data_IF_540483293518
#
_entry.id   IF_540483293518
#
_cell.length_a   1.000
_cell.length_b   1.000
_cell.length_c   1.000
_cell.angle_alpha   90.00
_cell.angle_beta   90.00
_cell.angle_gamma   90.00
#
_symmetry.space_group_name_H-M   'P 1'
#
loop_
_entity.id
_entity.type
_entity.pdbx_description
1 polymer ?
#
# COMPACT_ATOMS: atom_id res chain seq x y z
N UNK A 1 -1.63 54.59 11.56
CA UNK A 1 -0.55 54.95 12.03
C UNK A 1 0.25 53.48 11.71
N UNK A 2 1.28 53.54 11.12
CA UNK A 2 1.85 52.21 11.12
C UNK A 2 2.31 51.86 12.61
N UNK A 3 2.02 50.67 12.81
CA UNK A 3 2.85 49.99 13.80
C UNK A 3 4.32 50.14 14.04
N UNK A 4 5.00 51.05 14.43
CA UNK A 4 6.61 50.86 14.84
C UNK A 4 6.94 49.87 15.82
N UNK A 5 7.37 48.60 15.48
CA UNK A 5 8.04 47.57 16.24
C UNK A 5 8.78 48.01 16.80
N UNK A 6 9.75 47.34 17.34
CA UNK A 6 10.94 47.18 17.82
C UNK A 6 12.21 47.67 16.92
N UNK A 7 12.69 48.35 17.13
CA UNK A 7 14.08 48.80 16.38
C UNK A 7 14.74 47.52 15.93
N UNK A 8 15.33 46.91 14.39
CA UNK A 8 16.05 45.77 14.23
C UNK A 8 17.56 46.22 15.11
N UNK A 9 17.22 44.74 15.51
CA UNK A 9 19.16 45.13 16.23
C UNK A 9 20.29 45.02 14.98
N UNK A 10 20.17 44.70 13.95
CA UNK A 10 20.97 44.92 12.63
C UNK A 10 19.87 46.11 11.55
N UNK A 11 20.65 47.20 11.67
CA UNK A 11 20.42 48.70 11.30
C UNK A 11 20.60 48.60 9.36
N UNK A 12 19.78 49.62 8.74
CA UNK A 12 20.53 49.78 7.47
C UNK A 12 21.68 50.06 7.33
N UNK A 13 22.19 50.52 7.60
CA UNK A 13 23.68 51.03 7.71
C UNK A 13 24.62 49.83 7.10
N UNK A 14 24.48 48.65 8.01
CA UNK A 14 25.27 47.48 8.16
C UNK A 14 25.10 46.17 7.02
N UNK A 15 24.02 46.72 6.34
CA UNK A 15 23.39 45.71 4.91
C UNK A 15 24.91 45.62 4.19
N UNK A 16 25.53 46.93 3.41
CA UNK A 16 26.62 46.70 2.54
C UNK A 16 27.47 45.44 3.28
N UNK A 17 28.02 45.28 4.28
CA UNK A 17 28.69 44.53 5.23
C UNK A 17 28.16 43.35 4.72
N UNK A 18 27.08 43.23 5.21
CA UNK A 18 26.24 42.14 5.03
C UNK A 18 26.39 40.95 3.92
N UNK A 19 26.42 41.74 2.43
CA UNK A 19 26.27 42.08 1.17
C UNK A 19 27.80 41.57 0.86
N UNK A 20 28.71 41.90 1.30
CA UNK A 20 30.32 41.54 1.64
C UNK A 20 30.39 40.11 1.48
N UNK A 21 30.19 40.06 2.94
CA UNK A 21 30.30 38.85 3.82
C UNK A 21 29.63 37.48 3.09
N UNK A 22 28.54 37.87 2.47
CA UNK A 22 27.56 36.89 2.08
C UNK A 22 28.48 36.53 0.64
N UNK A 23 29.00 37.53 -0.29
CA UNK A 23 29.78 37.19 -1.35
C UNK A 23 31.16 36.88 -1.04
N UNK A 24 31.69 36.89 0.55
CA UNK A 24 33.20 36.19 0.33
C UNK A 24 32.82 34.85 0.78
N UNK A 25 31.71 34.64 1.12
CA UNK A 25 31.71 32.74 1.84
C UNK A 25 30.07 32.55 1.05
N UNK A 26 30.25 32.26 -0.18
CA UNK A 26 29.00 31.83 -0.23
C UNK A 26 28.12 30.57 -0.28
N UNK A 27 29.05 30.07 0.25
CA UNK A 27 28.95 28.16 1.03
C UNK A 27 28.72 28.22 2.67
N UNK A 28 28.84 29.17 3.52
CA UNK A 28 29.24 29.43 4.76
C UNK A 28 27.79 29.06 5.39
N UNK A 29 27.66 28.81 6.59
CA UNK A 29 26.42 28.75 7.23
C UNK A 29 25.34 29.96 7.83
N UNK A 30 24.64 30.37 8.03
CA UNK A 30 23.96 31.24 8.66
C UNK A 30 24.46 32.11 9.97
N UNK A 31 24.78 30.64 10.42
CA UNK A 31 25.79 30.56 11.99
C UNK A 31 27.05 31.15 11.46
N UNK A 32 27.52 31.10 10.93
CA UNK A 32 29.01 31.17 10.78
C UNK A 32 29.19 32.72 9.86
N UNK A 33 28.11 33.23 8.89
CA UNK A 33 28.25 34.45 8.88
C UNK A 33 27.84 35.73 9.92
N UNK A 34 26.87 34.58 10.68
CA UNK A 34 26.35 36.04 11.82
C UNK A 34 27.79 35.88 13.06
N UNK A 35 28.62 35.12 13.03
CA UNK A 35 30.08 35.13 13.98
C UNK A 35 30.89 36.06 13.06
N UNK A 36 30.85 35.93 12.02
CA UNK A 36 31.79 36.58 11.10
C UNK A 36 31.51 37.81 11.24
N UNK A 37 30.30 38.53 11.41
CA UNK A 37 29.45 39.88 11.88
C UNK A 37 29.81 40.37 12.60
N UNK A 38 29.47 39.40 13.70
CA UNK A 38 30.00 40.22 15.17
C UNK A 38 31.48 40.01 15.41
N UNK A 39 32.35 39.38 14.52
CA UNK A 39 33.94 39.59 14.91
C UNK A 39 33.97 41.05 14.24
N UNK A 40 33.19 41.61 13.13
CA UNK A 40 33.75 42.66 12.94
C UNK A 40 32.88 44.10 13.36
N UNK A 41 31.60 44.05 14.04
CA UNK A 41 30.94 45.08 14.50
C UNK A 41 30.48 44.61 15.84
N UNK A 42 30.86 43.83 16.93
CA UNK A 42 30.55 43.54 17.84
C UNK A 42 28.91 43.48 18.42
N UNK A 43 28.36 43.34 17.56
CA UNK A 43 27.10 43.03 17.79
C UNK A 43 26.55 41.82 17.50
N UNK A 44 25.72 41.17 18.47
CA UNK A 44 25.45 39.69 18.79
C UNK A 44 24.20 39.70 18.13
N UNK A 45 23.82 38.89 17.26
CA UNK A 45 22.25 38.85 16.68
C UNK A 45 22.35 37.02 16.81
N UNK A 46 20.74 36.66 16.83
CA UNK A 46 20.52 35.63 16.22
C UNK A 46 20.41 34.83 14.89
N UNK A 47 20.90 34.09 14.53
CA UNK A 47 21.05 33.63 12.89
C UNK A 47 19.94 33.99 12.39
N UNK A 48 18.67 34.11 13.20
CA UNK A 48 17.59 34.13 12.52
C UNK A 48 17.39 36.01 11.79
N UNK A 49 17.78 37.08 12.79
CA UNK A 49 17.79 38.11 12.83
C UNK A 49 18.79 37.93 11.48
N UNK A 50 19.88 37.47 11.19
CA UNK A 50 21.12 37.88 10.52
C UNK A 50 20.24 37.42 8.94
N UNK A 51 19.25 36.11 9.39
CA UNK A 51 18.46 35.69 7.59
C UNK A 51 17.87 36.93 7.64
N UNK A 52 17.06 37.81 8.12
CA UNK A 52 16.55 38.44 8.06
C UNK A 52 16.74 39.54 7.15
N UNK A 53 17.79 40.28 7.57
CA UNK A 53 18.87 41.32 7.52
C UNK A 53 19.68 41.13 5.95
N UNK A 54 20.26 39.77 5.92
CA UNK A 54 20.36 39.22 4.48
C UNK A 54 19.00 39.51 3.45
N UNK A 55 17.70 39.21 4.10
CA UNK A 55 16.65 39.40 2.77
C UNK A 55 16.70 41.02 2.65
N UNK A 56 16.50 41.55 3.63
CA UNK A 56 16.33 42.64 3.59
C UNK A 56 17.64 43.80 2.53
N UNK A 57 18.54 43.30 2.68
CA UNK A 57 19.67 43.82 2.06
C UNK A 57 19.64 42.93 0.97
N UNK A 58 18.79 42.17 -0.08
CA UNK A 58 18.48 41.74 -1.52
C UNK A 58 19.10 40.71 -2.02
N UNK A 59 19.74 39.82 -0.41
CA UNK A 59 20.18 38.59 -0.46
C UNK A 59 19.18 37.13 -0.30
N UNK A 60 18.70 36.10 -1.44
CA UNK A 60 18.03 35.35 -0.78
C UNK A 60 19.08 34.04 -0.67
N UNK A 61 18.62 33.25 -0.04
CA UNK A 61 19.64 32.42 -0.07
C UNK A 61 18.54 31.01 -0.93
N UNK A 62 18.98 30.43 -1.92
CA UNK A 62 18.30 29.14 -2.26
C UNK A 62 18.95 27.89 -1.92
N UNK A 63 18.03 27.15 -0.99
CA UNK A 63 18.60 25.86 -0.66
C UNK A 63 18.56 24.81 -1.99
N UNK A 64 19.41 24.50 -2.32
CA UNK A 64 19.64 23.55 -3.66
C UNK A 64 19.23 22.22 -2.64
N UNK A 65 18.05 21.74 -2.62
CA UNK A 65 17.22 20.67 -2.11
C UNK A 65 18.00 19.69 -3.22
N UNK A 66 18.91 18.78 -3.19
CA UNK A 66 19.60 17.72 -3.94
C UNK A 66 18.32 16.92 -3.54
N UNK A 67 17.32 16.31 -4.74
CA UNK A 67 16.70 15.89 -4.97
C UNK A 67 17.21 14.26 -5.15
N UNK A 68 17.75 13.74 -3.87
CA UNK A 68 18.29 11.77 -4.32
C UNK A 68 17.54 11.51 -4.71
N UNK A 69 17.89 10.36 -5.59
CA UNK A 69 16.85 9.64 -5.78
C UNK A 69 17.08 8.41 -4.87
N UNK A 70 15.60 8.56 -4.50
CA UNK A 70 15.20 7.43 -3.14
C UNK A 70 14.71 6.82 -3.99
N UNK A 71 15.60 5.68 -4.76
CA UNK A 71 14.80 4.30 -4.98
C UNK A 71 14.18 3.78 -3.58
N UNK A 72 12.88 3.52 -3.73
CA UNK A 72 12.32 2.69 -2.45
C UNK A 72 13.14 1.26 -2.57
N UNK A 73 13.94 0.20 -1.74
CA UNK A 73 14.23 -0.76 -1.66
C UNK A 73 12.98 -1.11 -2.31
N UNK A 74 13.81 -2.74 -2.52
CA UNK A 74 12.71 -3.54 -3.42
C UNK A 74 11.67 -3.89 -2.35
N UNK A 75 10.31 -3.64 -2.74
CA UNK A 75 9.22 -4.15 -1.85
C UNK A 75 8.96 -5.68 -1.12
N UNK A 76 9.33 -5.26 -0.09
CA UNK A 76 9.58 -6.37 0.87
C UNK A 76 8.73 -7.28 0.51
N UNK A 77 9.02 -8.69 0.38
CA UNK A 77 8.05 -9.99 0.44
C UNK A 77 6.78 -9.41 1.63
N UNK A 78 5.74 -9.67 0.87
CA UNK A 78 4.43 -9.39 1.56
C UNK A 78 3.87 -10.88 2.12
N UNK A 79 4.40 -11.48 3.55
CA UNK A 79 3.98 -12.57 3.87
C UNK A 79 2.09 -12.36 4.12
N UNK A 80 1.59 -12.36 2.95
CA UNK A 80 -0.32 -12.10 3.08
C UNK A 80 -0.87 -12.36 1.52
N UNK A 81 -1.78 -11.72 1.87
CA UNK A 81 -2.80 -11.51 0.78
C UNK A 81 -2.53 -11.00 -0.35
N UNK A 82 -2.19 -11.39 -1.53
CA UNK A 82 -1.71 -10.69 -2.84
C UNK A 82 -2.84 -10.18 -3.34
N UNK A 83 -2.76 -9.24 -4.36
CA UNK A 83 -4.57 -8.56 -5.52
C UNK A 83 -4.75 -9.67 -5.46
N UNK A 84 -4.25 -11.01 -6.05
CA UNK A 84 -4.54 -11.91 -6.74
C UNK A 84 -5.45 -12.87 -6.16
N UNK A 85 -5.45 -13.09 -4.79
CA UNK A 85 -6.03 -13.58 -3.51
C UNK A 85 -7.21 -12.56 -2.77
N UNK A 86 -7.71 -10.95 -3.63
CA UNK A 86 -8.26 -10.23 -3.26
C UNK A 86 -9.63 -10.86 -3.53
N UNK A 87 -10.69 -10.63 -2.93
CA UNK A 87 -12.00 -10.74 -3.59
C UNK A 87 -12.51 -9.91 -4.45
N UNK A 88 -12.51 -10.04 -5.78
CA UNK A 88 -13.55 -9.23 -6.67
C UNK A 88 -14.70 -9.41 -6.63
N UNK A 89 -15.44 -7.86 -5.75
CA UNK A 89 -16.96 -7.85 -5.75
C UNK A 89 -17.35 -7.70 -7.45
N UNK A 90 -17.87 -7.66 -8.01
CA UNK A 90 -19.25 -8.99 -7.63
C UNK A 90 -19.32 -10.51 -7.64
N UNK A 91 -18.03 -10.60 -8.52
CA UNK A 91 -17.97 -12.14 -8.95
C UNK A 91 -17.77 -13.15 -7.90
N UNK A 92 -17.68 -13.14 -6.90
CA UNK A 92 -17.76 -14.18 -5.32
C UNK A 92 -18.64 -13.84 -4.48
N UNK A 93 -20.03 -13.66 -4.55
CA UNK A 93 -20.97 -13.37 -3.94
C UNK A 93 -20.86 -13.71 -2.79
N UNK A 94 -19.91 -14.68 -2.24
CA UNK A 94 -19.91 -15.36 -0.62
C UNK A 94 -18.87 -15.59 -0.33
N UNK A 95 -18.62 -15.04 0.78
CA UNK A 95 -16.98 -14.87 1.60
C UNK A 95 -16.91 -16.39 1.95
N UNK A 96 -17.61 -17.65 1.59
CA UNK A 96 -16.95 -18.99 1.32
C UNK A 96 -16.89 -19.30 -0.43
N UNK A 97 -16.93 -18.38 -1.51
CA UNK A 97 -16.60 -18.56 -2.51
C UNK A 97 -15.07 -18.86 -3.03
N UNK A 98 -14.86 -19.25 -3.83
CA UNK A 98 -13.06 -19.55 -3.93
C UNK A 98 -12.64 -18.52 -5.06
N UNK A 99 -11.91 -17.58 -5.04
CA UNK A 99 -11.37 -17.01 -5.77
C UNK A 99 -10.95 -17.08 -6.88
N UNK A 100 -10.18 -16.67 -8.12
CA UNK A 100 -10.32 -17.00 -9.19
C UNK A 100 -8.76 -17.60 -9.10
N UNK A 101 -7.64 -17.34 -8.48
CA UNK A 101 -6.68 -17.71 -8.25
C UNK A 101 -6.56 -19.34 -7.83
N UNK A 102 -7.34 -19.24 -6.71
CA UNK A 102 -7.82 -20.30 -5.57
C UNK A 102 -8.74 -21.48 -6.92
N UNK A 103 -9.58 -21.03 -7.34
CA UNK A 103 -10.26 -22.31 -8.50
C UNK A 103 -9.36 -22.27 -9.22
N UNK A 104 -8.39 -21.69 -10.00
CA UNK A 104 -7.53 -21.86 -11.21
C UNK A 104 -6.37 -23.45 -10.61
N UNK A 105 -6.40 -23.59 -9.09
CA UNK A 105 -5.57 -24.50 -8.87
C UNK A 105 -5.80 -25.94 -8.77
N UNK A 106 -7.02 -26.06 -8.55
CA UNK A 106 -8.34 -26.87 -7.79
C UNK A 106 -8.95 -27.20 -9.03
N UNK A 107 -9.17 -26.62 -10.06
CA UNK A 107 -10.26 -26.97 -10.81
C UNK A 107 -9.94 -28.35 -12.25
N UNK A 108 -8.58 -28.33 -12.01
CA UNK A 108 -8.29 -29.71 -12.76
C UNK A 108 -9.07 -30.80 -11.82
N UNK A 109 -9.02 -31.17 -10.38
CA UNK A 109 -9.72 -31.91 -9.21
C UNK A 109 -11.32 -32.23 -9.58
N UNK A 110 -11.94 -31.39 -10.25
CA UNK A 110 -13.61 -31.48 -10.40
C UNK A 110 -14.05 -30.94 -11.80
N UNK A 111 -13.16 -30.62 -12.64
CA UNK A 111 -13.18 -30.42 -14.07
C UNK A 111 -13.12 -32.11 -14.57
N UNK A 112 -13.80 -32.88 -15.31
CA UNK A 112 -13.40 -33.82 -15.94
C UNK A 112 -13.90 -33.74 -17.35
N UNK A 113 -12.57 -33.54 -18.45
CA UNK A 113 -12.91 -33.33 -19.54
C UNK A 113 -12.98 -34.39 -20.34
N UNK A 114 -13.92 -34.82 -20.94
CA UNK A 114 -13.99 -36.44 -21.94
C UNK A 114 -14.64 -37.68 -21.32
N UNK A 115 -15.94 -36.73 -20.52
CA UNK A 115 -16.90 -38.10 -20.05
C UNK A 115 -17.69 -38.61 -21.11
N UNK A 116 -18.41 -39.73 -21.36
CA UNK A 116 -19.48 -39.84 -22.19
C UNK A 116 -20.60 -39.79 -21.11
N UNK A 117 -21.58 -38.89 -21.85
CA UNK A 117 -22.83 -38.85 -20.90
C UNK A 117 -23.32 -37.10 -21.78
N UNK A 118 -24.60 -36.62 -20.58
CA UNK A 118 -25.28 -35.27 -20.94
C UNK A 118 -23.91 -34.36 -20.47
N UNK A 119 -23.69 -33.30 -20.97
CA UNK A 119 -22.93 -32.07 -20.27
C UNK A 119 -23.71 -31.57 -18.91
N UNK A 120 -22.84 -31.63 -18.23
CA UNK A 120 -23.33 -31.10 -17.02
C UNK A 120 -24.04 -29.22 -16.76
N UNK A 121 -25.24 -29.75 -16.53
CA UNK A 121 -26.15 -28.25 -16.35
C UNK A 121 -26.27 -26.96 -15.87
N UNK A 122 -24.66 -27.16 -14.71
CA UNK A 122 -24.23 -26.06 -14.08
C UNK A 122 -22.44 -26.19 -14.11
N UNK A 123 -22.22 -25.34 -13.67
CA UNK A 123 -20.42 -25.14 -13.60
C UNK A 123 -20.10 -25.58 -12.35
N UNK A 124 -19.04 -26.33 -12.99
CA UNK A 124 -18.14 -27.03 -11.50
C UNK A 124 -17.97 -26.31 -10.47
N UNK A 125 -17.48 -25.35 -10.49
CA UNK A 125 -16.93 -24.21 -9.87
C UNK A 125 -18.62 -23.69 -9.12
N UNK A 126 -19.23 -23.29 -9.15
CA UNK A 126 -20.53 -22.77 -8.83
C UNK A 126 -21.27 -24.26 -7.81
N UNK A 127 -20.96 -25.76 -8.39
CA UNK A 127 -21.47 -26.53 -7.40
C UNK A 127 -20.14 -26.42 -6.17
N UNK A 128 -19.07 -26.57 -6.52
CA UNK A 128 -18.21 -26.17 -5.15
C UNK A 128 -18.48 -24.94 -4.04
N UNK A 129 -18.60 -23.95 -4.69
CA UNK A 129 -18.78 -22.55 -4.01
C UNK A 129 -20.16 -22.83 -2.88
N UNK A 130 -21.24 -23.14 -3.98
CA UNK A 130 -22.72 -24.09 -2.86
C UNK A 130 -22.06 -25.20 -1.89
N UNK A 131 -20.83 -25.83 -2.27
CA UNK A 131 -20.63 -26.74 -1.04
C UNK A 131 -19.64 -26.13 0.25
N UNK A 132 -18.72 -25.19 -0.48
CA UNK A 132 -18.23 -24.61 0.51
C UNK A 132 -19.05 -23.90 1.02
N UNK A 133 -20.05 -22.80 0.87
CA UNK A 133 -21.19 -21.87 1.55
C UNK A 133 -21.38 -23.10 2.53
N UNK A 134 -22.11 -24.42 2.79
CA UNK A 134 -22.85 -25.33 3.35
C UNK A 134 -21.96 -25.45 4.43
N UNK A 135 -20.61 -25.76 3.82
CA UNK A 135 -19.32 -26.10 4.72
C UNK A 135 -19.36 -24.81 5.78
N UNK A 136 -19.15 -23.90 5.30
CA UNK A 136 -18.81 -23.04 6.51
C UNK A 136 -19.68 -22.16 6.89
N UNK A 137 -20.88 -22.02 6.67
CA UNK A 137 -22.12 -21.59 7.58
C UNK A 137 -23.26 -22.43 8.57
N UNK A 138 -22.34 -23.47 7.86
CA UNK A 138 -23.03 -24.98 8.75
C UNK A 138 -24.87 -24.84 8.42
N UNK A 139 -25.27 -24.61 7.11
CA UNK A 139 -26.94 -24.48 7.05
C UNK A 139 -26.88 -26.15 6.53
N UNK A 140 -28.59 -26.17 7.29
CA UNK A 140 -29.38 -27.32 6.58
C UNK A 140 -29.14 -27.23 4.69
N UNK A 141 -28.83 -28.25 3.99
CA UNK A 141 -28.81 -27.62 2.73
C UNK A 141 -30.05 -27.77 2.48
N UNK A 142 -31.63 -28.09 2.15
CA UNK A 142 -32.86 -27.03 2.09
C UNK A 142 -32.49 -26.33 2.36
N UNK A 143 -31.66 -25.25 2.73
CA UNK A 143 -31.35 -23.98 3.45
C UNK A 143 -30.82 -22.99 2.40
N UNK A 144 -30.51 -23.80 1.35
CA UNK A 144 -28.92 -23.40 0.63
C UNK A 144 -29.92 -22.35 0.10
N UNK A 145 -29.31 -20.78 -0.75
CA UNK A 145 -29.49 -19.52 -1.05
C UNK A 145 -30.40 -20.34 -2.49
N UNK A 146 -30.99 -19.58 -3.21
CA UNK A 146 -31.68 -20.00 -4.21
C UNK A 146 -31.02 -19.87 -5.73
N UNK A 147 -30.45 -18.67 -5.22
CA UNK A 147 -29.01 -18.10 -6.39
C UNK A 147 -28.04 -19.29 -6.52
N UNK A 148 -27.63 -20.63 -6.04
CA UNK A 148 -27.24 -21.69 -6.22
C UNK A 148 -28.06 -22.77 -6.53
N UNK A 149 -27.58 -23.78 -7.31
CA UNK A 149 -27.93 -24.63 -7.89
C UNK A 149 -28.70 -25.49 -7.11
N UNK A 150 -29.86 -26.09 -7.49
CA UNK A 150 -30.56 -27.11 -6.76
C UNK A 150 -29.96 -27.76 -5.31
N UNK A 151 -30.51 -27.63 -4.27
CA UNK A 151 -30.14 -28.52 -3.33
C UNK A 151 -29.73 -30.11 -3.50
N UNK A 152 -30.29 -30.51 -4.17
CA UNK A 152 -30.54 -31.94 -4.14
C UNK A 152 -29.32 -32.23 -5.40
N UNK A 153 -29.04 -31.55 -5.99
CA UNK A 153 -27.98 -32.15 -7.07
C UNK A 153 -26.53 -31.17 -6.57
N UNK A 154 -26.67 -30.29 -5.58
CA UNK A 154 -25.12 -29.88 -4.74
C UNK A 154 -24.87 -30.88 -4.03
N UNK A 155 -25.53 -31.52 -3.18
CA UNK A 155 -25.65 -32.90 -2.58
C UNK A 155 -25.39 -33.91 -2.76
N UNK A 156 -25.76 -34.36 -3.66
CA UNK A 156 -25.51 -35.43 -4.67
C UNK A 156 -23.93 -35.36 -5.28
N UNK A 157 -23.53 -34.10 -5.59
CA UNK A 157 -22.39 -33.67 -5.90
C UNK A 157 -21.28 -33.81 -5.01
N UNK A 158 -21.70 -33.06 -3.52
CA UNK A 158 -20.75 -33.13 -2.97
C UNK A 158 -20.69 -34.66 -2.12
N UNK A 159 -21.22 -35.82 -2.12
CA UNK A 159 -21.27 -36.81 -1.60
C UNK A 159 -20.30 -37.73 -2.10
N UNK A 160 -21.00 -37.24 -4.09
CA UNK A 160 -19.83 -37.72 -4.82
C UNK A 160 -18.47 -37.83 -4.83
N UNK A 161 -18.22 -36.30 -4.65
CA UNK A 161 -16.89 -35.39 -4.31
C UNK A 161 -16.46 -36.04 -3.17
N UNK A 162 -16.69 -36.23 -1.67
CA UNK A 162 -16.11 -36.45 -0.51
C UNK A 162 -15.82 -38.15 -0.73
N UNK A 163 -16.71 -38.58 -1.34
CA UNK A 163 -16.09 -40.29 -1.48
C UNK A 163 -15.09 -40.12 -2.03
N UNK A 164 -14.90 -39.66 -3.21
CA UNK A 164 -13.58 -39.45 -3.71
C UNK A 164 -12.15 -39.12 -3.39
N UNK A 165 -12.37 -38.35 -2.03
CA UNK A 165 -11.16 -37.79 -1.42
C UNK A 165 -11.11 -36.12 -2.10
N UNK A 166 -11.79 -35.41 -2.89
CA UNK A 166 -11.63 -34.99 -3.80
C UNK A 166 -11.29 -33.28 -2.36
N UNK A 167 -12.28 -32.95 -1.90
CA UNK A 167 -11.87 -31.98 -0.92
C UNK A 167 -10.80 -31.96 -0.35
N UNK A 168 -10.55 -33.12 0.37
CA UNK A 168 -9.24 -33.38 1.15
C UNK A 168 -7.81 -32.75 -0.10
N UNK A 169 -7.85 -33.65 -0.74
CA UNK A 169 -6.60 -33.09 -2.16
C UNK A 169 -6.63 -31.59 -2.29
N UNK A 170 -8.28 -31.06 -2.74
CA UNK A 170 -8.41 -29.29 -2.61
C UNK A 170 -7.76 -28.90 -1.40
N UNK A 171 -8.28 -29.24 -0.31
CA UNK A 171 -7.35 -28.63 1.04
C UNK A 171 -5.99 -28.61 0.67
N UNK A 172 -5.28 -29.77 0.36
CA UNK A 172 -3.71 -29.76 0.65
C UNK A 172 -3.03 -29.16 -0.76
N UNK A 173 -3.47 -29.06 -1.83
CA UNK A 173 -3.14 -28.04 -2.81
C UNK A 173 -2.96 -26.89 -2.68
N UNK A 174 -4.59 -26.22 -1.48
CA UNK A 174 -4.26 -25.40 -1.38
C UNK A 174 -3.49 -24.74 -0.36
N UNK A 175 -3.48 -25.73 0.89
CA UNK A 175 -2.25 -24.94 1.82
C UNK A 175 -1.13 -25.25 1.93
N UNK A 176 -0.83 -26.36 0.64
CA UNK A 176 1.44 -26.24 -0.15
C UNK A 176 1.16 -24.70 -0.66
N UNK A 177 0.25 -24.45 -1.42
CA UNK A 177 0.55 -22.99 -2.06
C UNK A 177 0.27 -22.04 -1.20
N UNK A 178 -0.12 -22.10 0.09
CA UNK A 178 -0.04 -21.25 1.13
C UNK A 178 1.50 -21.15 1.82
N UNK A 179 1.81 -22.58 1.91
CA UNK A 179 3.44 -22.63 2.76
C UNK A 179 4.11 -22.11 2.23
N UNK A 180 4.46 -22.66 0.87
CA UNK A 180 5.38 -21.67 -0.20
C UNK A 180 5.54 -20.49 -0.03
N UNK A 181 4.29 -19.42 0.52
CA UNK A 181 4.39 -18.07 0.47
C UNK A 181 5.17 -17.34 1.84
N UNK A 182 4.78 -18.02 2.95
CA UNK A 182 5.70 -18.05 4.18
C UNK A 182 6.98 -18.19 4.16
#
# INVERSE_FOLDING_TARGET
MPKTGRPPVIAAGHYPLLTRLAHAQPYSSQAELAQAFHAETGITAHPDTFAKALKLAGIVRVKERAKGSFQPPEPRKSYGYTEAHRRQLPEQRYPSCLTDAEWTLVAELFEVSGGRGVPPRHSRRTLLDACCYVVRTGCSWRMLPREFPHWDNVYKTFRRWSAQGKFEQMHDRLRAQWRERV
#
